data_IF_613332965684
#
_entry.id   IF_613332965684
#
_cell.length_a   1.000
_cell.length_b   1.000
_cell.length_c   1.000
_cell.angle_alpha   90.00
_cell.angle_beta   90.00
_cell.angle_gamma   90.00
#
_symmetry.space_group_name_H-M   'P 1'
#
loop_
_entity.id
_entity.type
_entity.pdbx_description
1 polymer ?
#
# COMPACT_ATOMS: atom_id res chain seq x y z
N UNK A 1 3.48 27.26 28.34
CA UNK A 1 3.13 26.50 27.10
C UNK A 1 2.30 26.45 26.01
N UNK A 2 1.09 27.84 25.99
CA UNK A 2 -0.03 28.00 25.35
C UNK A 2 1.14 28.49 23.87
N UNK A 3 2.25 29.31 23.97
CA UNK A 3 2.86 30.47 22.55
C UNK A 3 3.71 29.21 21.90
N UNK A 4 3.89 28.11 21.71
CA UNK A 4 4.41 27.40 21.19
C UNK A 4 3.57 26.87 19.93
N UNK A 5 2.13 26.57 20.28
CA UNK A 5 1.25 25.94 19.49
C UNK A 5 0.69 26.66 18.81
N UNK A 6 0.19 27.89 19.50
CA UNK A 6 0.01 28.99 18.73
C UNK A 6 0.79 29.61 17.13
N UNK A 7 2.21 29.73 17.59
CA UNK A 7 3.09 30.13 16.65
C UNK A 7 3.45 28.98 15.92
N UNK A 8 3.24 27.58 16.16
CA UNK A 8 2.71 26.18 14.82
C UNK A 8 1.93 27.01 13.64
N UNK A 9 0.24 27.59 14.55
CA UNK A 9 -0.98 27.27 13.73
C UNK A 9 -0.77 28.75 13.20
N UNK A 10 0.27 29.89 13.32
CA UNK A 10 0.27 31.34 12.69
C UNK A 10 1.44 30.76 11.58
N UNK A 11 2.72 30.03 11.89
CA UNK A 11 3.69 29.28 10.78
C UNK A 11 3.48 28.53 9.49
N UNK A 12 1.83 27.43 10.32
CA UNK A 12 1.46 26.36 9.00
C UNK A 12 0.78 27.52 7.95
N UNK A 13 -0.19 28.14 8.44
CA UNK A 13 -0.62 29.27 7.44
C UNK A 13 0.02 30.32 6.39
N UNK A 14 1.52 29.90 5.98
CA UNK A 14 2.06 30.93 4.77
C UNK A 14 3.10 29.60 4.41
N UNK A 15 2.51 28.31 3.64
CA UNK A 15 3.51 27.22 3.54
C UNK A 15 2.13 26.61 2.27
N UNK A 16 2.47 26.82 0.57
CA UNK A 16 1.88 26.13 -0.12
C UNK A 16 0.59 27.03 -0.67
N UNK A 17 0.32 28.19 -1.36
CA UNK A 17 -0.68 28.12 -2.34
C UNK A 17 -0.75 27.25 -3.13
N UNK A 18 -1.84 26.63 -2.97
CA UNK A 18 -2.06 25.11 -4.06
C UNK A 18 -3.38 25.80 -4.16
N UNK A 19 -3.71 26.16 -5.86
CA UNK A 19 -5.14 26.04 -6.52
C UNK A 19 -6.35 26.06 -5.85
N UNK A 20 -6.90 26.59 -5.00
CA UNK A 20 -8.19 27.30 -4.64
C UNK A 20 -8.95 25.57 -4.14
N UNK A 21 -8.26 24.27 -3.95
CA UNK A 21 -8.86 22.83 -4.04
C UNK A 21 -8.84 22.65 -2.65
N UNK A 22 -9.89 22.25 -1.61
CA UNK A 22 -9.53 21.42 -0.49
C UNK A 22 -9.05 20.10 -0.87
N UNK A 23 -7.74 20.33 0.39
CA UNK A 23 -7.01 19.08 0.46
C UNK A 23 -7.77 17.60 1.06
N UNK A 24 -7.49 16.43 0.48
CA UNK A 24 -7.39 15.17 1.92
C UNK A 24 -6.93 14.48 1.31
N UNK A 25 -6.21 14.35 2.85
CA UNK A 25 -4.94 13.29 2.96
C UNK A 25 -5.03 11.74 2.91
N UNK A 26 -4.80 10.80 2.56
CA UNK A 26 -5.08 9.90 2.70
C UNK A 26 -3.54 9.08 3.32
N UNK A 27 -4.06 8.58 4.79
CA UNK A 27 -2.91 7.86 5.57
C UNK A 27 -2.88 6.99 5.44
N UNK A 28 -1.71 5.76 5.23
CA UNK A 28 -1.87 4.35 5.40
C UNK A 28 -0.82 3.82 5.83
N UNK A 29 -1.45 2.73 6.78
CA UNK A 29 -0.36 1.61 7.71
C UNK A 29 -0.42 0.45 7.09
N UNK A 30 0.46 -0.30 6.27
CA UNK A 30 0.61 -1.95 5.47
C UNK A 30 1.85 -2.20 6.05
N UNK A 31 2.25 -3.61 6.05
CA UNK A 31 2.62 -4.52 6.21
C UNK A 31 3.32 -5.25 4.64
N UNK A 32 2.55 -5.62 4.13
CA UNK A 32 2.61 -6.05 2.62
C UNK A 32 1.99 -5.32 1.75
N UNK A 33 1.78 -4.29 1.79
CA UNK A 33 1.20 -3.43 0.60
C UNK A 33 0.03 -3.09 0.28
N UNK A 34 -0.96 -4.12 0.94
CA UNK A 34 -2.23 -3.98 0.26
C UNK A 34 -3.15 -2.82 0.35
N UNK A 35 -2.72 -2.30 1.93
CA UNK A 35 -3.62 -0.94 2.62
C UNK A 35 -2.74 0.64 1.94
N UNK A 36 -1.57 0.38 0.86
CA UNK A 36 -0.95 1.52 -0.11
C UNK A 36 -1.65 0.96 -1.03
N UNK A 37 -1.96 -0.04 -1.66
CA UNK A 37 -2.29 0.00 -3.14
C UNK A 37 -4.28 0.39 -2.94
N UNK A 38 -4.85 0.12 -1.51
CA UNK A 38 -5.99 0.63 -1.42
C UNK A 38 -5.96 2.47 -1.41
N UNK A 39 -5.03 2.52 -0.49
CA UNK A 39 -4.59 4.06 -0.46
C UNK A 39 -4.62 5.15 -2.31
N UNK A 40 -3.39 4.23 -3.06
CA UNK A 40 -3.13 4.61 -4.12
C UNK A 40 -4.80 4.69 -4.98
N UNK A 41 -5.29 3.66 -4.85
CA UNK A 41 -6.44 3.36 -5.52
C UNK A 41 -7.41 4.49 -5.42
N UNK A 42 -7.23 5.09 -3.75
CA UNK A 42 -8.44 6.57 -3.73
C UNK A 42 -8.16 7.22 -4.18
N UNK A 43 -6.43 7.80 -4.36
CA UNK A 43 -5.85 8.85 -5.55
C UNK A 43 -6.35 8.81 -6.34
N UNK A 44 -6.62 8.33 -7.92
CA UNK A 44 -7.05 7.63 -8.84
C UNK A 44 -8.00 7.73 -8.72
N UNK A 45 -8.70 7.36 -8.15
CA UNK A 45 -10.95 7.33 -8.16
C UNK A 45 -10.87 8.79 -7.90
N UNK A 46 -9.86 9.82 -7.39
CA UNK A 46 -10.26 11.32 -7.12
C UNK A 46 -10.21 12.21 -8.45
N UNK A 47 -9.60 11.29 -9.50
CA UNK A 47 -10.07 12.12 -10.68
C UNK A 47 -10.72 12.66 -11.30
N UNK A 48 -11.27 14.50 -11.37
CA UNK A 48 -12.41 14.98 -11.74
C UNK A 48 -13.36 15.63 -10.25
N UNK A 49 -12.68 14.91 -9.21
CA UNK A 49 -12.98 15.98 -7.72
C UNK A 49 -12.75 16.90 -7.64
N UNK A 50 -13.65 17.94 -7.15
CA UNK A 50 -13.08 19.29 -6.34
C UNK A 50 -11.70 19.10 -5.54
N UNK A 51 -11.88 18.44 -5.04
CA UNK A 51 -10.38 17.67 -4.05
C UNK A 51 -8.96 17.74 -4.95
N UNK A 52 -7.58 17.81 -4.09
CA UNK A 52 -6.81 17.87 -3.60
C UNK A 52 -6.05 16.19 -3.17
N UNK A 53 -6.05 15.35 -3.90
CA UNK A 53 -5.62 14.36 -2.71
C UNK A 53 -4.28 13.77 -2.72
N UNK A 54 -3.85 13.07 -1.82
CA UNK A 54 -2.63 12.55 -1.63
C UNK A 54 -2.48 11.54 -0.74
N UNK A 55 -2.04 10.21 -0.99
CA UNK A 55 -1.33 9.05 -0.32
C UNK A 55 -0.37 9.53 0.59
N UNK A 56 -0.03 9.34 1.54
CA UNK A 56 1.42 8.91 2.50
C UNK A 56 1.24 8.09 3.55
N UNK A 57 2.06 7.43 3.52
CA UNK A 57 3.05 6.50 4.79
C UNK A 57 2.96 6.58 5.72
N UNK A 58 2.24 6.24 6.86
CA UNK A 58 2.64 6.16 8.15
C UNK A 58 3.58 6.49 8.61
N UNK A 59 4.88 5.72 8.25
CA UNK A 59 6.17 5.42 8.38
C UNK A 59 6.86 6.84 8.36
N UNK A 60 6.42 7.27 7.49
CA UNK A 60 6.65 8.82 6.82
C UNK A 60 6.13 10.24 7.29
N UNK A 61 5.32 9.66 7.65
CA UNK A 61 3.81 11.04 8.45
C UNK A 61 4.34 11.53 9.52
N UNK A 62 4.65 12.83 10.01
CA UNK A 62 4.50 13.31 11.33
C UNK A 62 3.25 13.86 12.07
N UNK A 63 3.19 12.57 12.94
CA UNK A 63 1.91 12.66 13.36
C UNK A 63 1.32 14.10 14.39
N UNK A 64 2.59 14.53 14.72
CA UNK A 64 2.15 15.94 15.48
C UNK A 64 1.11 17.04 14.59
N UNK A 65 1.47 16.75 12.90
CA UNK A 65 0.65 17.73 11.97
C UNK A 65 -1.03 17.11 11.85
N UNK A 66 -1.10 16.35 12.42
CA UNK A 66 -2.61 15.41 12.10
C UNK A 66 -3.54 16.68 12.37
N UNK A 67 -3.65 17.46 13.70
CA UNK A 67 -4.61 18.53 13.65
C UNK A 67 -4.45 20.05 12.78
N UNK A 68 -3.59 19.81 12.07
CA UNK A 68 -3.63 20.64 11.06
C UNK A 68 -4.08 20.66 9.66
N UNK A 69 -4.67 19.03 9.40
CA UNK A 69 -5.42 18.41 8.62
C UNK A 69 -6.73 18.80 8.41
N UNK A 70 -7.44 19.52 7.45
CA UNK A 70 -8.76 19.21 7.13
C UNK A 70 -9.39 18.11 6.69
N UNK A 71 -9.39 17.61 6.25
CA UNK A 71 -9.84 16.10 5.88
C UNK A 71 -8.43 14.57 5.91
N UNK A 72 -8.97 13.64 6.79
CA UNK A 72 -7.84 12.48 6.11
C UNK A 72 -8.90 11.30 6.23
N UNK A 73 -8.37 10.62 5.52
CA UNK A 73 -8.79 9.03 5.23
C UNK A 73 -7.72 7.94 5.36
N UNK A 74 -7.99 6.97 6.46
CA UNK A 74 -7.15 6.42 7.08
C UNK A 74 -7.42 5.05 6.28
N UNK A 75 -6.02 4.17 6.00
CA UNK A 75 -6.33 2.78 5.43
C UNK A 75 -5.56 2.19 5.92
N UNK A 76 -5.81 1.23 7.37
CA UNK A 76 -5.01 0.75 8.17
C UNK A 76 -5.00 -0.52 8.13
N UNK A 77 -3.69 -1.29 8.29
CA UNK A 77 -4.01 -2.67 8.93
C UNK A 77 -3.68 -3.06 10.33
N UNK A 78 -4.79 -4.25 10.63
CA UNK A 78 -4.29 -4.78 11.60
C UNK A 78 -2.72 -5.99 11.76
N UNK A 79 -2.27 -5.75 12.28
CA UNK A 79 -0.65 -6.95 12.66
C UNK A 79 -0.76 -7.72 13.68
N UNK A 80 0.00 -9.03 14.00
CA UNK A 80 0.22 -9.29 14.99
C UNK A 80 -1.31 -9.83 15.94
N UNK A 81 -0.76 -9.48 17.28
CA UNK A 81 -2.16 -9.45 18.41
C UNK A 81 -2.79 -8.08 18.02
N UNK A 82 -3.69 -8.07 17.22
CA UNK A 82 -4.22 -6.91 16.64
C UNK A 82 -3.36 -5.40 17.39
N UNK A 83 -2.44 -5.69 16.57
CA UNK A 83 -1.59 -4.20 16.65
C UNK A 83 -1.49 -3.18 15.55
N UNK A 84 -0.83 -2.06 15.75
CA UNK A 84 -0.55 -1.46 14.18
C UNK A 84 0.69 -2.29 13.28
N UNK A 85 0.65 -2.36 12.08
CA UNK A 85 1.64 -2.70 11.21
C UNK A 85 3.23 -1.67 11.77
N UNK A 86 4.26 -2.21 11.64
CA UNK A 86 5.61 -1.59 11.48
C UNK A 86 5.58 -0.28 10.91
N UNK A 87 5.05 0.56 10.19
CA UNK A 87 4.73 1.24 9.47
C UNK A 87 3.85 2.40 10.16
N UNK A 88 3.09 1.93 11.11
CA UNK A 88 2.00 2.30 12.07
C UNK A 88 2.41 2.82 13.20
N UNK A 89 3.24 1.91 13.74
CA UNK A 89 3.58 2.57 15.21
C UNK A 89 3.95 3.29 15.74
N UNK A 90 4.83 4.47 15.03
CA UNK A 90 5.28 5.98 15.62
C UNK A 90 3.34 6.84 15.39
N UNK A 91 2.95 6.53 14.56
CA UNK A 91 1.69 7.13 14.36
C UNK A 91 0.50 6.40 15.60
N UNK A 92 0.43 5.27 16.19
CA UNK A 92 -0.39 4.47 16.56
C UNK A 92 -0.26 5.17 18.11
N UNK A 93 1.31 5.08 18.32
CA UNK A 93 1.81 5.90 19.89
C UNK A 93 1.55 7.07 20.04
N UNK A 94 1.84 7.94 19.33
CA UNK A 94 1.32 9.92 18.81
C UNK A 94 -0.57 9.40 19.23
N UNK A 95 -1.24 8.96 18.48
CA UNK A 95 -2.66 8.95 18.49
C UNK A 95 -3.31 8.32 19.99
N UNK A 96 -2.63 7.70 20.80
CA UNK A 96 -2.97 6.72 21.91
C UNK A 96 -2.23 7.80 22.91
N UNK A 97 -1.70 8.42 23.24
CA UNK A 97 -0.85 9.59 23.95
C UNK A 97 -2.02 9.73 24.56
N UNK A 98 -2.16 9.60 25.93
CA UNK A 98 -3.10 10.25 27.03
C UNK A 98 -2.91 11.74 27.19
N UNK A 99 -1.76 12.26 27.00
CA UNK A 99 -1.25 13.64 27.11
C UNK A 99 -2.15 14.50 26.45
N UNK A 100 -2.55 14.01 25.01
CA UNK A 100 -3.29 14.70 23.66
C UNK A 100 -4.85 15.54 24.72
N UNK A 101 -4.82 16.88 24.24
CA UNK A 101 -6.16 17.99 24.34
C UNK A 101 -7.29 16.98 24.01
N UNK A 102 -8.22 16.70 24.90
CA UNK A 102 -9.46 15.91 24.28
C UNK A 102 -10.05 16.71 22.84
N UNK A 103 -9.89 18.18 22.69
CA UNK A 103 -10.31 18.09 21.65
C UNK A 103 -9.18 18.71 20.39
N UNK A 104 -8.19 18.43 20.32
CA UNK A 104 -7.45 18.28 19.39
C UNK A 104 -7.51 18.22 18.15
N UNK A 105 -8.82 17.70 17.89
CA UNK A 105 -9.12 16.84 16.29
C UNK A 105 -10.44 17.85 15.85
N UNK A 106 -10.53 18.83 16.60
CA UNK A 106 -11.86 19.63 16.52
C UNK A 106 -12.19 19.92 15.09
N UNK A 107 -11.15 20.12 14.35
CA UNK A 107 -11.49 20.39 12.87
C UNK A 107 -11.16 19.94 11.58
N UNK A 108 -10.80 18.25 12.51
CA UNK A 108 -10.42 16.99 11.50
C UNK A 108 -11.74 16.16 11.03
N UNK A 109 -11.87 16.51 10.04
CA UNK A 109 -13.17 15.67 9.44
C UNK A 109 -11.85 13.82 8.83
N UNK A 110 -12.55 12.80 8.97
CA UNK A 110 -12.06 11.70 9.21
C UNK A 110 -12.83 10.63 8.56
N UNK A 111 -12.37 9.69 7.41
CA UNK A 111 -12.92 8.45 7.91
C UNK A 111 -12.06 7.76 7.82
N UNK A 112 -12.43 5.74 8.14
CA UNK A 112 -11.60 4.86 8.07
C UNK A 112 -11.98 3.48 7.37
N UNK A 113 -10.94 3.31 7.17
CA UNK A 113 -11.15 1.68 5.97
C UNK A 113 -10.18 1.03 7.15
N UNK A 114 -10.25 0.43 7.73
CA UNK A 114 -9.69 -0.62 8.07
C UNK A 114 -9.63 -2.29 7.47
N UNK A 115 -8.01 -3.23 7.64
CA UNK A 115 -7.99 -4.06 6.98
C UNK A 115 -7.90 -4.71 7.91
N UNK A 116 -8.62 -6.44 7.90
CA UNK A 116 -7.74 -7.27 8.89
C UNK A 116 -8.86 -8.55 8.01
N UNK A 117 -8.60 -9.86 9.41
CA UNK A 117 -8.79 -10.97 8.97
C UNK A 117 -9.66 -11.14 10.07
N UNK A 118 -10.67 -12.03 9.73
CA UNK A 118 -11.60 -12.70 10.63
C UNK A 118 -11.26 -14.02 11.10
N UNK A 119 -10.50 -14.66 10.88
CA UNK A 119 -9.46 -16.20 11.12
C UNK A 119 -8.49 -15.22 12.21
N UNK A 120 -8.67 -13.74 12.73
CA UNK A 120 -7.83 -13.88 14.11
C UNK A 120 -8.65 -13.32 14.93
N UNK A 121 -8.11 -13.83 16.45
CA UNK A 121 -8.59 -12.88 17.43
C UNK A 121 -9.48 -11.59 17.48
N UNK A 122 -8.29 -11.24 16.91
CA UNK A 122 -8.43 -9.23 17.01
C UNK A 122 -8.86 -8.82 15.73
N UNK A 123 -9.70 -9.04 14.83
CA UNK A 123 -10.08 -8.73 13.67
C UNK A 123 -9.94 -7.16 14.15
N UNK A 124 -9.13 -6.23 12.71
CA UNK A 124 -9.64 -5.25 12.55
C UNK A 124 -9.45 -4.06 13.84
N UNK A 125 -8.61 -4.82 14.93
CA UNK A 125 -8.22 -3.91 15.85
C UNK A 125 -8.08 -2.20 15.54
N UNK A 126 -6.78 -2.65 14.35
CA UNK A 126 -6.12 -1.45 15.16
C UNK A 126 -7.19 -0.01 13.76
N UNK A 127 -8.13 -0.67 12.86
CA UNK A 127 -8.65 0.53 12.16
C UNK A 127 -9.58 0.52 13.27
N UNK A 128 -10.52 0.11 14.12
CA UNK A 128 -11.47 0.20 15.38
C UNK A 128 -10.40 1.67 16.59
N UNK A 129 -9.45 1.11 16.35
CA UNK A 129 -8.42 1.83 17.33
C UNK A 129 -8.29 3.37 17.11
N UNK A 130 -8.24 3.45 15.91
CA UNK A 130 -8.33 4.71 15.22
C UNK A 130 -9.24 5.30 14.84
N UNK A 131 -10.33 4.92 14.61
CA UNK A 131 -11.73 5.52 14.29
C UNK A 131 -12.19 5.97 15.71
N UNK A 132 -12.61 5.11 16.73
CA UNK A 132 -12.64 5.54 18.39
C UNK A 132 -11.91 6.27 18.36
N UNK A 133 -10.49 6.67 18.80
CA UNK A 133 -9.90 7.88 19.17
C UNK A 133 -9.67 8.86 18.61
N UNK A 134 -9.67 9.10 17.44
CA UNK A 134 -10.28 9.97 16.66
C UNK A 134 -11.52 10.90 16.80
N UNK A 135 -12.80 9.91 17.18
CA UNK A 135 -13.91 10.62 17.62
C UNK A 135 -13.66 11.05 18.91
N UNK A 136 -12.86 10.50 20.21
CA UNK A 136 -12.51 10.58 21.55
C UNK A 136 -11.36 12.06 21.46
N UNK A 137 -10.90 12.72 20.47
CA UNK A 137 -10.15 13.68 20.24
C UNK A 137 -10.97 14.59 19.38
N UNK A 138 -12.02 14.67 19.62
CA UNK A 138 -13.11 16.13 18.90
C UNK A 138 -13.22 15.55 17.63
N UNK A 139 -12.35 14.45 16.72
CA UNK A 139 -12.51 14.47 15.65
C UNK A 139 -13.94 14.34 14.32
N UNK A 140 -14.45 15.03 13.64
CA UNK A 140 -15.76 14.14 12.73
C UNK A 140 -15.57 13.59 11.79
N UNK A 141 -16.42 12.25 12.05
CA UNK A 141 -16.12 11.41 10.99
C UNK A 141 -17.24 11.50 10.12
N UNK A 142 -16.73 11.89 9.10
CA UNK A 142 -17.58 12.33 7.79
C UNK A 142 -18.10 11.27 6.84
N UNK A 143 -17.60 9.87 7.28
CA UNK A 143 -18.12 9.09 6.39
C UNK A 143 -18.04 7.50 7.23
N UNK A 144 -19.04 6.66 7.23
CA UNK A 144 -18.73 5.62 7.65
C UNK A 144 -17.61 4.77 7.64
N UNK A 145 -17.43 4.01 9.06
CA UNK A 145 -16.37 3.05 9.05
C UNK A 145 -16.46 2.00 8.70
N UNK A 146 -15.32 1.59 7.49
CA UNK A 146 -15.05 0.39 7.04
C UNK A 146 -14.04 -0.60 7.19
N UNK A 147 -15.05 -2.07 7.18
CA UNK A 147 -13.86 -3.09 7.78
C UNK A 147 -13.70 -3.61 6.54
N UNK A 148 -12.69 -4.35 6.06
CA UNK A 148 -12.34 -5.54 5.23
C UNK A 148 -11.99 -6.73 5.90
N UNK A 149 -12.48 -7.70 5.03
CA UNK A 149 -11.85 -8.74 5.74
C UNK A 149 -11.05 -9.72 4.37
N UNK A 150 -9.61 -10.06 4.48
CA UNK A 150 -8.78 -10.61 3.86
C UNK A 150 -8.64 -12.16 3.97
N UNK A 151 -9.46 -12.63 4.82
CA UNK A 151 -9.95 -14.57 4.32
C UNK A 151 -11.19 -14.19 3.52
N UNK A 152 -12.24 -13.68 3.12
CA UNK A 152 -12.91 -13.48 2.09
C UNK A 152 -12.51 -12.91 0.32
N UNK A 153 -12.48 -11.41 0.63
CA UNK A 153 -12.13 -10.69 -0.85
C UNK A 153 -12.32 -9.06 -0.16
N UNK A 154 -11.56 -8.89 0.19
CA UNK A 154 -11.05 -7.62 0.64
C UNK A 154 -11.42 -6.04 0.23
N UNK A 155 -10.65 -6.83 -1.51
CA UNK A 155 -11.19 -5.78 -2.58
C UNK A 155 -12.66 -4.97 -2.94
N UNK A 156 -13.62 -6.35 -2.54
CA UNK A 156 -15.31 -6.40 -2.66
C UNK A 156 -15.43 -5.32 -1.37
N UNK A 157 -14.81 -5.82 0.02
CA UNK A 157 -15.37 -4.91 0.96
C UNK A 157 -15.02 -3.59 1.02
N UNK A 158 -14.03 -3.15 0.45
CA UNK A 158 -13.16 -1.89 0.11
C UNK A 158 -13.71 -1.08 -1.12
N UNK A 159 -14.70 -1.91 -2.45
CA UNK A 159 -15.19 -1.14 -3.37
C UNK A 159 -16.78 -0.53 -2.70
N UNK A 160 -17.02 -1.76 -2.25
CA UNK A 160 -18.79 -0.96 -1.47
C UNK A 160 -18.16 0.07 -0.49
N UNK A 161 -17.30 0.16 0.42
CA UNK A 161 -16.92 0.87 1.23
C UNK A 161 -16.60 2.50 0.15
N UNK A 162 -16.02 2.08 -0.72
CA UNK A 162 -15.72 4.15 -1.41
C UNK A 162 -16.59 4.35 -2.32
N UNK A 163 -17.56 3.23 -2.66
CA UNK A 163 -18.74 4.20 -3.28
C UNK A 163 -18.92 5.24 -3.45
N UNK A 164 -19.84 5.94 -2.23
CA UNK A 164 -20.08 6.99 -2.11
C UNK A 164 -19.51 7.50 -1.06
N UNK A 165 -18.02 7.62 -0.88
CA UNK A 165 -17.12 7.38 -0.58
C UNK A 165 -17.07 9.68 -0.29
N UNK A 166 -16.77 9.36 -1.94
CA UNK A 166 -16.39 10.69 -2.45
C UNK A 166 -17.90 12.15 -2.30
N UNK A 167 -18.88 11.46 -2.62
CA UNK A 167 -20.13 12.06 -2.10
C UNK A 167 -20.30 12.91 -1.05
N UNK A 168 -20.20 11.89 -0.16
CA UNK A 168 -20.18 12.29 1.59
C UNK A 168 -19.32 13.16 1.73
N UNK A 169 -18.15 13.00 1.33
CA UNK A 169 -16.63 14.17 1.68
C UNK A 169 -17.14 15.15 0.39
N UNK A 170 -17.55 15.88 -0.55
CA UNK A 170 -17.89 16.64 -0.66
C UNK A 170 -19.32 17.51 -0.35
N UNK A 171 -20.07 16.68 0.41
CA UNK A 171 -21.03 17.05 1.04
C UNK A 171 -20.74 18.19 2.33
N UNK A 172 -19.52 17.81 3.01
CA UNK A 172 -19.27 17.96 4.06
C UNK A 172 -18.08 19.59 3.76
N UNK A 173 -18.05 19.85 2.51
CA UNK A 173 -17.33 20.85 1.97
C UNK A 173 -17.89 22.37 1.34
N UNK A 174 -19.14 22.05 1.15
CA UNK A 174 -20.13 22.40 0.02
C UNK A 174 -19.63 22.61 -1.01
N UNK A 175 -19.41 21.63 -1.82
CA UNK A 175 -18.47 21.33 -3.07
C UNK A 175 -19.94 20.55 -3.44
N UNK A 176 -20.12 21.50 -5.03
CA UNK A 176 -21.06 20.66 -5.76
C UNK A 176 -20.72 19.12 -5.78
N UNK A 177 -21.71 18.33 -5.36
CA UNK A 177 -21.46 16.35 -5.67
C UNK A 177 -20.78 16.37 -6.37
N UNK A 178 -19.73 15.56 -5.97
CA UNK A 178 -18.55 14.59 -7.40
C UNK A 178 -19.77 14.05 -7.82
N UNK A 179 -20.23 14.06 -9.03
CA UNK A 179 -21.29 12.78 -9.61
C UNK A 179 -20.44 11.78 -9.71
N UNK A 180 -20.07 10.92 -8.82
CA UNK A 180 -19.99 9.50 -8.49
C UNK A 180 -20.72 8.83 -10.26
N UNK A 181 -20.31 9.16 -11.46
CA UNK A 181 -20.39 8.28 -12.27
C UNK A 181 -20.71 6.65 -11.67
N UNK A 182 -21.69 6.55 -11.75
CA UNK A 182 -21.70 4.80 -11.78
C UNK A 182 -21.09 4.51 -13.01
N UNK A 183 -19.98 3.53 -12.21
CA UNK A 183 -19.63 2.74 -13.33
C UNK A 183 -20.34 2.34 -14.76
N UNK A 184 -19.96 3.39 -15.58
CA UNK A 184 -20.42 3.00 -17.21
C UNK A 184 -20.10 1.68 -17.43
N UNK A 185 -20.93 0.74 -17.73
CA UNK A 185 -20.17 -0.81 -18.34
C UNK A 185 -19.63 -0.03 -19.74
N UNK A 186 -18.61 0.73 -20.25
CA UNK A 186 -18.30 0.78 -20.93
C UNK A 186 -17.61 -0.44 -21.25
N UNK A 187 -18.05 -1.30 -22.58
CA UNK A 187 -17.51 -2.19 -23.31
C UNK A 187 -16.11 -2.04 -23.51
N UNK A 188 -15.65 -0.23 -23.56
CA UNK A 188 -14.97 0.18 -24.34
C UNK A 188 -13.39 0.60 -22.90
N UNK A 189 -12.90 -0.47 -22.78
CA UNK A 189 -11.76 -0.64 -21.68
C UNK A 189 -10.53 0.73 -22.19
N UNK A 190 -9.81 1.09 -21.55
CA UNK A 190 -8.88 2.62 -21.72
C UNK A 190 -7.15 2.21 -21.70
N UNK A 191 -6.38 2.52 -22.13
CA UNK A 191 -5.58 1.70 -21.38
C UNK A 191 -4.61 2.35 -20.15
N UNK A 192 -4.14 1.29 -19.26
CA UNK A 192 -3.98 1.40 -18.14
C UNK A 192 -2.62 3.09 -18.01
N UNK A 193 -2.71 3.74 -17.60
CA UNK A 193 -1.54 4.94 -17.47
C UNK A 193 -1.03 4.19 -16.41
N UNK A 194 0.32 4.45 -17.13
CA UNK A 194 2.06 4.07 -16.31
C UNK A 194 2.30 5.22 -15.96
N UNK A 195 3.01 5.09 -14.78
CA UNK A 195 4.16 6.41 -14.01
C UNK A 195 5.49 6.40 -14.84
N UNK A 196 5.75 5.57 -15.57
CA UNK A 196 7.05 4.98 -16.42
C UNK A 196 7.02 4.54 -17.85
N UNK A 197 7.59 5.31 -18.29
CA UNK A 197 7.95 4.38 -19.65
C UNK A 197 9.31 3.56 -19.40
N UNK A 198 8.70 2.33 -20.43
CA UNK A 198 9.92 0.93 -20.98
C UNK A 198 10.96 1.39 -21.92
N UNK A 199 12.26 1.35 -22.00
CA UNK A 199 12.83 1.25 -22.73
C UNK A 199 13.58 0.14 -23.08
N UNK A 200 14.06 -0.24 -24.84
CA UNK A 200 14.60 -1.72 -24.62
C UNK A 200 16.44 -0.64 -24.54
N UNK A 201 17.30 -1.39 -23.82
CA UNK A 201 18.39 -1.01 -24.06
C UNK A 201 19.90 -1.97 -24.04
N UNK A 202 20.56 -1.82 -24.38
CA UNK A 202 22.37 -2.46 -24.70
C UNK A 202 22.53 -4.09 -23.48
N UNK A 203 22.79 -5.33 -23.89
CA UNK A 203 22.81 -5.82 -23.01
C UNK A 203 23.89 -5.68 -21.84
N UNK A 204 24.87 -4.83 -22.31
CA UNK A 204 26.10 -4.38 -21.60
C UNK A 204 25.91 -3.15 -20.54
N UNK A 205 23.87 -2.80 -20.70
CA UNK A 205 24.14 -1.57 -20.12
C UNK A 205 24.10 -2.20 -18.36
N UNK A 206 25.11 -1.63 -17.60
CA UNK A 206 24.98 -1.80 -15.80
C UNK A 206 23.33 -1.33 -15.17
N UNK A 207 22.87 -1.68 -14.30
CA UNK A 207 22.38 -0.97 -13.54
C UNK A 207 23.34 0.10 -12.57
N UNK A 208 22.85 0.94 -12.47
CA UNK A 208 23.35 1.97 -11.33
C UNK A 208 22.29 2.04 -10.18
N UNK A 209 21.32 1.17 -10.02
CA UNK A 209 20.11 1.47 -8.88
C UNK A 209 20.67 0.87 -7.98
N UNK A 210 20.54 1.18 -6.53
CA UNK A 210 20.36 0.44 -5.50
C UNK A 210 20.16 -0.65 -5.82
N UNK A 211 20.10 -2.12 -4.68
CA UNK A 211 19.14 -3.49 -4.35
C UNK A 211 17.84 -2.84 -4.18
N UNK A 212 16.73 -3.63 -4.92
CA UNK A 212 14.93 -3.09 -4.30
C UNK A 212 14.96 -3.20 -2.34
N UNK A 213 16.11 -4.34 -1.99
CA UNK A 213 16.43 -5.03 -0.47
C UNK A 213 17.04 -5.28 -0.25
N UNK A 214 17.72 -4.59 0.78
CA UNK A 214 19.06 -5.50 1.05
C UNK A 214 18.73 -6.64 2.06
N UNK A 215 19.67 -7.59 1.73
CA UNK A 215 19.49 -9.37 2.05
C UNK A 215 20.83 -9.47 2.18
N UNK A 216 20.54 -10.63 3.31
CA UNK A 216 22.21 -11.60 2.92
C UNK A 216 22.11 -12.74 2.79
N UNK A 217 23.17 -13.29 1.95
CA UNK A 217 23.01 -14.71 1.60
C UNK A 217 23.62 -15.49 2.73
N UNK A 218 22.99 -16.52 2.59
CA UNK A 218 23.07 -17.38 3.77
C UNK A 218 22.85 -18.94 2.73
N UNK A 219 24.17 -20.12 3.09
CA UNK A 219 23.50 -21.23 2.46
C UNK A 219 22.54 -22.14 3.74
N UNK A 220 22.08 -22.76 2.95
CA UNK A 220 21.35 -23.56 3.09
C UNK A 220 22.08 -25.02 3.58
N UNK A 221 22.22 -25.70 4.42
CA UNK A 221 22.79 -26.45 5.22
C UNK A 221 22.27 -27.72 5.51
N UNK A 222 21.30 -27.99 5.77
CA UNK A 222 19.97 -29.02 6.37
C UNK A 222 18.94 -28.48 5.33
N UNK A 223 18.43 -29.64 4.96
CA UNK A 223 16.65 -29.90 4.71
C UNK A 223 16.33 -30.69 4.65
N UNK A 224 14.79 -31.08 5.45
CA UNK A 224 14.63 -32.30 5.80
C UNK A 224 13.27 -32.69 6.02
N UNK A 225 12.29 -32.86 5.80
CA UNK A 225 10.87 -33.54 5.76
C UNK A 225 10.52 -33.73 7.44
N UNK A 226 9.65 -33.03 7.79
CA UNK A 226 9.35 -33.75 8.87
C UNK A 226 8.18 -34.25 9.33
N UNK A 227 7.15 -34.52 8.09
CA UNK A 227 6.23 -35.42 8.07
C UNK A 227 6.34 -36.72 7.71
N UNK A 228 5.89 -37.84 8.47
CA UNK A 228 5.86 -39.06 7.89
C UNK A 228 5.60 -39.62 6.68
N UNK A 229 4.59 -38.14 6.35
CA UNK A 229 3.65 -38.48 4.51
C UNK A 229 3.94 -37.33 4.47
N UNK A 230 3.66 -37.12 3.15
CA UNK A 230 3.58 -35.41 1.97
C UNK A 230 1.94 -35.79 1.61
N UNK A 231 1.01 -36.57 1.66
CA UNK A 231 0.23 -36.77 0.96
C UNK A 231 -1.18 -35.71 1.14
N UNK A 232 -0.91 -35.39 2.72
CA UNK A 232 -1.85 -34.13 2.86
C UNK A 232 -0.89 -32.78 3.30
N UNK A 233 0.11 -32.26 2.75
CA UNK A 233 1.15 -31.66 2.67
C UNK A 233 2.63 -31.63 2.87
N UNK A 234 3.67 -30.79 2.92
CA UNK A 234 4.94 -31.21 3.68
C UNK A 234 4.84 -30.24 4.51
N UNK A 235 6.02 -30.34 5.31
CA UNK A 235 6.55 -29.51 6.58
C UNK A 235 8.32 -29.73 6.49
N UNK A 236 8.69 -28.66 5.98
CA UNK A 236 10.34 -28.64 6.01
C UNK A 236 11.07 -28.10 6.76
N UNK A 237 12.31 -28.97 7.35
CA UNK A 237 12.97 -28.14 7.84
C UNK A 237 14.17 -27.63 7.63
N UNK A 238 14.71 -26.42 7.89
CA UNK A 238 15.43 -25.59 7.10
C UNK A 238 16.56 -25.11 8.36
N UNK A 239 17.74 -25.85 7.53
CA UNK A 239 19.00 -24.66 8.55
C UNK A 239 20.11 -24.57 7.51
N UNK A 240 19.82 -22.78 8.40
CA UNK A 240 20.92 -21.75 7.42
C UNK A 240 22.24 -21.59 7.92
N UNK A 241 23.22 -21.66 7.22
CA UNK A 241 24.51 -20.94 7.88
C UNK A 241 25.00 -19.53 7.69
N UNK A 242 24.93 -18.92 8.70
CA UNK A 242 24.95 -17.27 9.02
C UNK A 242 26.29 -17.24 8.94
N UNK A 243 27.32 -17.96 9.39
CA UNK A 243 28.39 -17.41 9.91
C UNK A 243 29.34 -16.30 9.48
N UNK A 244 28.88 -16.37 7.76
CA UNK A 244 29.48 -15.18 7.25
C UNK A 244 28.52 -14.52 6.47
N UNK A 245 27.30 -13.88 6.53
CA UNK A 245 26.43 -13.52 6.38
C UNK A 245 26.15 -12.00 6.78
N UNK A 246 27.23 -11.68 8.11
CA UNK A 246 26.66 -10.64 8.54
C UNK A 246 25.61 -10.40 9.35
N UNK A 247 24.80 -11.31 9.89
CA UNK A 247 23.79 -11.17 10.54
C UNK A 247 23.62 -11.56 11.57
N UNK A 248 22.78 -10.97 12.45
CA UNK A 248 22.89 -11.96 13.73
C UNK A 248 21.25 -11.97 14.08
N UNK A 249 20.75 -13.38 15.09
CA UNK A 249 19.65 -13.50 15.28
C UNK A 249 19.28 -13.71 16.66
N UNK A 250 17.76 -12.82 17.51
CA UNK A 250 17.46 -13.66 19.04
C UNK A 250 16.59 -14.83 18.78
N UNK A 251 16.67 -15.86 19.57
CA UNK A 251 15.64 -16.68 19.44
C UNK A 251 14.18 -16.23 19.82
N UNK A 252 13.41 -16.76 18.58
CA UNK A 252 12.04 -16.15 18.29
C UNK A 252 11.98 -15.17 17.01
N UNK A 253 13.09 -14.64 16.76
CA UNK A 253 12.98 -13.50 15.42
C UNK A 253 12.86 -13.96 14.16
N UNK A 254 11.98 -13.64 13.15
CA UNK A 254 11.28 -14.05 12.02
C UNK A 254 12.35 -14.05 11.29
N UNK A 255 12.54 -14.78 10.10
CA UNK A 255 13.75 -15.24 8.82
C UNK A 255 12.39 -14.57 7.82
N UNK A 256 13.09 -13.70 7.25
CA UNK A 256 12.09 -13.59 5.79
C UNK A 256 12.74 -14.02 4.73
N UNK A 257 12.70 -14.91 3.86
CA UNK A 257 13.33 -15.63 2.51
C UNK A 257 12.38 -14.92 1.60
N UNK A 258 13.54 -14.45 0.39
CA UNK A 258 13.40 -13.71 -0.56
C UNK A 258 13.34 -14.74 -1.76
N UNK A 259 11.53 -15.04 -2.30
CA UNK A 259 11.75 -16.17 -3.11
C UNK A 259 12.06 -15.87 -4.78
N UNK A 260 12.46 -16.95 -5.43
CA UNK A 260 12.63 -16.65 -7.03
C UNK A 260 11.27 -17.15 -7.82
N UNK A 261 10.44 -17.12 -8.94
CA UNK A 261 9.75 -17.59 -8.80
C UNK A 261 10.36 -19.00 -10.23
N UNK A 262 9.66 -19.79 -9.92
CA UNK A 262 9.80 -21.18 -11.30
C UNK A 262 10.70 -20.94 -12.53
N UNK A 263 11.82 -20.81 -12.80
CA UNK A 263 12.73 -20.88 -13.96
C UNK A 263 11.18 -21.33 -15.28
N UNK A 264 10.13 -22.29 -15.15
CA UNK A 264 9.91 -23.12 -15.99
C UNK A 264 8.34 -22.36 -16.09
N UNK A 265 8.05 -21.57 -14.75
CA UNK A 265 7.01 -20.56 -15.20
C UNK A 265 7.19 -19.06 -15.70
N UNK A 266 8.91 -18.37 -15.27
CA UNK A 266 9.05 -17.26 -15.67
C UNK A 266 9.34 -17.68 -18.08
N UNK A 267 9.39 -18.55 -17.97
CA UNK A 267 9.56 -19.20 -19.27
C UNK A 267 8.28 -19.34 -20.34
N UNK A 268 7.49 -19.43 -19.13
CA UNK A 268 5.92 -20.07 -19.84
C UNK A 268 5.68 -18.24 -19.86
N UNK A 269 5.48 -17.98 -18.86
CA UNK A 269 5.06 -16.66 -18.87
C UNK A 269 5.53 -15.19 -20.10
N UNK A 270 6.86 -15.60 -20.48
CA UNK A 270 8.04 -15.03 -21.17
C UNK A 270 7.61 -15.09 -22.72
N UNK A 271 6.65 -16.48 -23.08
CA UNK A 271 6.57 -17.22 -24.21
C UNK A 271 5.28 -16.50 -24.56
N UNK A 272 4.19 -16.36 -23.44
CA UNK A 272 2.53 -16.02 -23.46
C UNK A 272 3.10 -14.81 -23.79
N UNK A 273 3.60 -13.95 -23.40
CA UNK A 273 3.67 -12.11 -23.37
C UNK A 273 4.67 -12.32 -24.69
N UNK A 274 5.48 -12.92 -25.67
CA UNK A 274 6.33 -12.86 -26.71
C UNK A 274 7.50 -11.91 -26.36
N UNK A 275 7.89 -12.06 -25.28
CA UNK A 275 9.44 -11.56 -24.53
C UNK A 275 10.43 -12.06 -24.88
N UNK A 276 11.37 -11.62 -25.07
CA UNK A 276 12.87 -12.32 -24.78
C UNK A 276 13.33 -12.29 -23.23
N UNK A 277 13.58 -13.21 -22.48
CA UNK A 277 13.77 -13.21 -21.54
C UNK A 277 15.34 -12.84 -21.14
N UNK A 278 16.52 -13.04 -22.28
CA UNK A 278 17.65 -11.86 -22.32
C UNK A 278 17.44 -10.41 -22.44
N UNK A 279 16.06 -10.16 -22.98
CA UNK A 279 15.96 -8.68 -23.30
C UNK A 279 16.13 -7.61 -21.84
N UNK A 280 17.20 -6.60 -22.44
CA UNK A 280 17.44 -5.89 -21.34
C UNK A 280 16.36 -4.67 -21.87
N UNK A 281 15.64 -4.00 -20.25
CA UNK A 281 15.03 -2.88 -20.60
C UNK A 281 15.17 -2.21 -19.16
N UNK A 282 14.86 -0.93 -19.52
CA UNK A 282 15.03 0.64 -18.61
C UNK A 282 13.62 0.87 -18.45
N UNK A 283 13.06 1.37 -17.26
CA UNK A 283 11.85 1.97 -16.81
C UNK A 283 12.57 3.25 -16.45
N UNK A 284 11.93 4.50 -17.13
CA UNK A 284 12.24 5.87 -17.47
C UNK A 284 10.77 6.39 -16.39
N UNK A 285 10.86 7.06 -15.02
CA UNK A 285 9.84 7.42 -14.44
C UNK A 285 9.43 9.22 -15.27
N UNK A 286 8.11 9.52 -15.64
CA UNK A 286 7.71 9.91 -16.20
C UNK A 286 8.01 11.16 -15.59
N UNK A 287 8.18 11.79 -13.90
CA UNK A 287 8.12 12.23 -13.37
C UNK A 287 9.25 11.99 -12.08
N UNK A 288 9.51 13.06 -11.56
CA UNK A 288 10.90 12.95 -10.51
C UNK A 288 10.37 12.15 -9.19
N UNK A 289 9.01 12.45 -9.26
CA UNK A 289 8.69 11.60 -7.65
C UNK A 289 8.46 10.24 -7.74
N UNK A 290 8.43 10.11 -9.06
CA UNK A 290 7.72 8.68 -9.31
C UNK A 290 8.99 7.87 -8.96
N UNK A 291 8.78 6.70 -8.31
CA UNK A 291 9.38 5.52 -7.49
C UNK A 291 9.32 4.10 -8.48
N UNK A 292 10.56 3.85 -9.11
CA UNK A 292 10.96 2.80 -9.62
C UNK A 292 10.26 1.28 -9.20
N UNK A 293 9.47 0.35 -9.64
CA UNK A 293 8.78 -0.87 -8.85
C UNK A 293 9.98 -1.63 -8.63
N UNK A 294 11.27 -1.74 -9.15
CA UNK A 294 12.43 -2.13 -8.99
C UNK A 294 13.65 -1.43 -9.83
N UNK A 295 15.03 -2.27 -9.24
CA UNK A 295 16.44 -1.53 -9.93
C UNK A 295 16.17 -2.24 -11.77
N UNK A 296 16.36 -0.99 -12.17
CA UNK A 296 16.66 -0.96 -13.74
C UNK A 296 18.11 -0.21 -14.00
N UNK A 297 18.37 -0.43 -15.15
CA UNK A 297 18.41 -1.65 -16.12
C UNK A 297 18.30 -3.27 -15.94
N UNK A 298 17.20 -4.26 -16.42
CA UNK A 298 17.72 -5.12 -16.21
C UNK A 298 17.03 -6.04 -17.05
N UNK A 299 16.96 -7.51 -17.14
CA UNK A 299 16.51 -8.67 -18.01
C UNK A 299 15.74 -8.29 -17.53
N UNK A 300 14.60 -9.14 -18.64
CA UNK A 300 13.22 -10.02 -18.34
C UNK A 300 12.49 -10.86 -18.12
N UNK A 301 13.97 -11.54 -17.90
CA UNK A 301 14.28 -13.00 -16.72
C UNK A 301 14.37 -12.63 -15.36
N UNK A 302 14.72 -11.52 -15.07
CA UNK A 302 15.40 -11.10 -13.86
C UNK A 302 13.94 -10.28 -13.22
N UNK A 303 13.44 -9.55 -14.32
CA UNK A 303 11.93 -8.90 -13.67
C UNK A 303 10.62 -10.20 -13.33
N UNK A 304 11.02 -10.85 -14.29
CA UNK A 304 9.70 -11.82 -14.09
C UNK A 304 9.97 -12.80 -12.71
N UNK A 305 11.42 -13.32 -12.62
CA UNK A 305 12.15 -13.90 -11.73
C UNK A 305 11.81 -13.46 -9.75
N UNK A 306 12.09 -12.09 -9.92
CA UNK A 306 12.73 -11.65 -8.46
C UNK A 306 11.68 -10.73 -8.07
N UNK A 307 11.21 -9.92 -9.01
CA UNK A 307 10.37 -8.99 -8.77
C UNK A 307 8.68 -8.49 -8.82
N UNK A 308 8.35 -9.60 -9.59
CA UNK A 308 6.75 -9.92 -9.54
C UNK A 308 6.26 -10.97 -9.32
N UNK A 309 4.92 -11.28 -8.64
CA UNK A 309 4.07 -12.31 -7.85
C UNK A 309 3.66 -12.82 -9.11
N UNK A 310 4.20 -13.90 -9.68
CA UNK A 310 2.81 -14.66 -10.80
C UNK A 310 2.38 -15.80 -10.43
N UNK A 311 2.13 -16.25 -9.08
CA UNK A 311 1.49 -17.48 -8.34
C UNK A 311 0.39 -16.80 -8.25
N UNK A 312 0.20 -15.17 -7.38
CA UNK A 312 -1.01 -15.01 -7.24
C UNK A 312 -2.40 -14.76 -8.19
N UNK A 313 -3.63 -15.09 -7.43
CA UNK A 313 -4.77 -15.09 -8.50
C UNK A 313 -4.49 -13.34 -8.38
N UNK A 314 -4.83 -12.77 -9.91
CA UNK A 314 -4.76 -11.37 -10.25
C UNK A 314 -5.89 -10.70 -9.76
N UNK A 315 -5.19 -9.84 -8.66
CA UNK A 315 -6.22 -8.38 -8.06
C UNK A 315 -7.65 -7.91 -9.58
N UNK A 316 -8.55 -7.62 -8.56
CA UNK A 316 -9.74 -6.56 -9.78
C UNK A 316 -9.10 -5.61 -10.57
N UNK A 317 -7.91 -4.92 -10.04
CA UNK A 317 -7.41 -3.88 -10.61
C UNK A 317 -6.72 -4.26 -11.94
N UNK A 318 -5.62 -5.66 -11.69
CA UNK A 318 -4.96 -6.34 -13.15
C UNK A 318 -5.55 -6.59 -13.60
N UNK A 319 -6.70 -7.58 -13.49
CA UNK A 319 -7.51 -7.93 -14.99
C UNK A 319 -8.32 -6.76 -15.58
N UNK A 320 -8.61 -6.05 -15.10
CA UNK A 320 -9.31 -4.74 -15.75
C UNK A 320 -8.28 -3.58 -16.10
N UNK A 321 -7.09 -3.77 -15.98
CA UNK A 321 -6.21 -3.32 -17.29
C UNK A 321 -5.69 -4.22 -18.10
N UNK A 322 -5.71 -5.60 -17.83
CA UNK A 322 -5.15 -6.67 -18.90
C UNK A 322 -6.63 -6.64 -19.78
N UNK A 323 -7.35 -6.55 -19.43
CA UNK A 323 -8.82 -6.43 -20.26
C UNK A 323 -9.08 -5.27 -21.62
N UNK A 324 -8.22 -4.38 -21.40
CA UNK A 324 -7.77 -3.76 -22.60
C UNK A 324 -6.98 -4.30 -23.63
N UNK A 325 -6.14 -5.21 -23.29
CA UNK A 325 -5.32 -6.02 -24.21
C UNK A 325 -5.64 -6.92 -24.93
N UNK A 326 -7.27 -7.52 -23.91
CA UNK A 326 -7.42 -8.69 -24.82
C UNK A 326 -7.86 -8.69 -26.18
N UNK A 327 -7.51 -9.79 -26.72
CA UNK A 327 -7.85 -9.71 -28.51
C UNK A 327 -8.89 -10.34 -28.89
N UNK A 328 -9.37 -11.17 -27.89
CA UNK A 328 -10.89 -12.07 -28.34
C UNK A 328 -11.81 -12.16 -27.24
N UNK A 329 -12.54 -11.54 -27.54
CA UNK A 329 -14.23 -11.75 -26.57
C UNK A 329 -14.32 -13.44 -26.14
#
# INVERSE_FOLDING_TARGET
MGNKLSNLIQQASSSAKTNGKPTVTVLYGSQSGTAEGFAKSLVASSQGTAFTVRAVDLAKFNASTLPTLSCVIFVVATFGEGGPTDSAVKFHKYLTNPSLPANVMQHVKFTVFGLGNKTYARYNAMGRAVNSRMEQLGGHRVYRHGEGNDEACIENDFDDWRQDLWAAISSQFALPAAVSQPPVLSAKTSPPVFEFDVVSVSSNTRSTSSPFQEYAVATLVDRRELRQSTASGSTLHLEFDIKHAGVTYATADNLAILPENDPALVTRVATALRFDEDGVVELKALDKATKLPFPTPTTIRTILSQYLDLNAAPRKGALTALAHYATSS
#
